data_IF_409229695868
#
_entry.id   IF_409229695868
#
_cell.length_a   1.000
_cell.length_b   1.000
_cell.length_c   1.000
_cell.angle_alpha   90.00
_cell.angle_beta   90.00
_cell.angle_gamma   90.00
#
_symmetry.space_group_name_H-M   'P 1'
#
loop_
_entity.id
_entity.type
_entity.pdbx_description
1 polymer ?
#
# COMPACT_ATOMS: atom_id res chain seq x y z
N UNK A 1 13.88 14.92 5.35
CA UNK A 1 13.03 14.20 6.25
C UNK A 1 12.46 12.85 5.44
N UNK A 2 13.47 11.99 5.86
CA UNK A 2 12.80 10.46 5.26
C UNK A 2 11.94 9.13 6.13
N UNK A 3 11.75 9.61 6.88
CA UNK A 3 10.69 8.96 8.10
C UNK A 3 9.22 8.71 7.32
N UNK A 4 8.21 9.64 6.53
CA UNK A 4 7.70 9.07 5.21
C UNK A 4 7.65 8.05 4.79
N UNK A 5 8.51 8.29 4.33
CA UNK A 5 9.18 7.14 3.25
C UNK A 5 9.58 6.25 3.31
N UNK A 6 10.19 6.08 4.49
CA UNK A 6 10.56 4.96 5.24
C UNK A 6 9.71 3.83 5.65
N UNK A 7 8.47 4.68 6.27
CA UNK A 7 7.74 3.76 6.51
C UNK A 7 6.26 3.33 5.44
N UNK A 8 6.52 3.83 4.44
CA UNK A 8 5.62 3.62 3.40
C UNK A 8 6.30 2.37 3.08
N UNK A 9 7.77 2.55 2.73
CA UNK A 9 8.64 0.89 2.50
C UNK A 9 8.57 0.06 3.23
N UNK A 10 8.39 0.00 4.10
CA UNK A 10 8.11 -0.47 5.28
C UNK A 10 6.19 -1.95 5.48
N UNK A 11 5.25 -0.72 5.05
CA UNK A 11 4.02 -1.26 4.65
C UNK A 11 4.16 -2.07 3.63
N UNK A 12 4.79 -1.81 2.41
CA UNK A 12 4.81 -2.45 1.07
C UNK A 12 5.16 -3.97 1.09
N UNK A 13 6.93 -4.09 2.12
CA UNK A 13 7.29 -5.13 2.66
C UNK A 13 6.65 -5.73 2.81
N UNK A 14 6.34 -5.56 4.19
CA UNK A 14 4.99 -6.56 5.09
C UNK A 14 4.04 -7.01 4.11
N UNK A 15 3.18 -5.78 3.41
CA UNK A 15 2.29 -6.21 2.46
C UNK A 15 2.93 -7.57 1.36
N UNK A 16 3.89 -7.46 0.92
CA UNK A 16 4.80 -8.01 -0.18
C UNK A 16 4.78 -9.55 0.51
N UNK A 17 5.42 -9.72 1.76
CA UNK A 17 5.70 -10.85 2.67
C UNK A 17 4.61 -11.81 2.85
N UNK A 18 3.26 -11.03 3.16
CA UNK A 18 2.11 -11.76 3.29
C UNK A 18 1.53 -12.75 1.98
N UNK A 19 1.24 -11.70 0.95
CA UNK A 19 1.12 -12.24 -0.40
C UNK A 19 1.86 -13.25 -0.62
N UNK A 20 3.08 -13.21 -0.43
CA UNK A 20 4.05 -14.59 -0.86
C UNK A 20 4.07 -15.79 0.15
N UNK A 21 3.75 -15.32 1.45
CA UNK A 21 3.91 -16.49 2.71
C UNK A 21 2.32 -17.23 2.69
N UNK A 22 1.26 -16.37 2.52
CA UNK A 22 0.04 -16.67 2.41
C UNK A 22 -0.33 -17.35 1.20
N UNK A 23 -0.17 -16.91 0.32
CA UNK A 23 -0.14 -17.07 -0.67
C UNK A 23 0.26 -18.35 -1.49
N UNK A 24 0.97 -18.87 -0.92
CA UNK A 24 2.17 -20.28 -1.01
C UNK A 24 2.60 -20.24 -2.09
N UNK A 25 3.17 -18.35 -3.12
CA UNK A 25 3.67 -18.52 -4.21
C UNK A 25 4.91 -18.62 -4.42
N UNK A 26 5.50 -18.64 -5.91
CA UNK A 26 6.91 -19.09 -5.68
C UNK A 26 7.53 -17.60 -5.73
N UNK A 27 8.67 -17.87 -4.75
CA UNK A 27 9.20 -16.42 -4.31
C UNK A 27 9.73 -15.69 -5.60
N UNK A 28 9.99 -15.90 -7.11
CA UNK A 28 10.42 -15.15 -8.28
C UNK A 28 9.44 -14.49 -8.62
N UNK A 29 7.84 -14.48 -8.22
CA UNK A 29 7.21 -13.42 -8.28
C UNK A 29 6.97 -12.13 -7.67
N UNK A 30 8.66 -11.84 -7.16
CA UNK A 30 8.28 -11.12 -6.15
C UNK A 30 8.29 -9.63 -6.53
N UNK A 31 8.14 -9.54 -8.41
CA UNK A 31 7.81 -8.08 -8.45
C UNK A 31 5.89 -8.30 -8.73
N UNK A 32 5.36 -8.91 -8.85
CA UNK A 32 4.20 -9.20 -9.20
C UNK A 32 3.20 -9.04 -7.42
N UNK A 33 3.97 -9.46 -6.18
CA UNK A 33 3.76 -9.55 -4.91
C UNK A 33 4.02 -7.71 -4.64
N UNK A 34 5.17 -7.27 -5.17
CA UNK A 34 4.96 -5.90 -4.77
C UNK A 34 4.18 -4.62 -5.14
N UNK A 35 4.09 -5.12 -6.65
CA UNK A 35 2.72 -4.42 -7.38
C UNK A 35 1.71 -4.29 -6.84
N UNK A 36 1.08 -5.91 -6.74
CA UNK A 36 -0.31 -6.22 -6.24
C UNK A 36 -0.51 -5.44 -4.43
N UNK A 37 0.82 -5.56 -3.68
CA UNK A 37 0.80 -4.72 -2.66
C UNK A 37 0.70 -3.02 -2.30
N UNK A 38 1.57 -2.77 -3.94
CA UNK A 38 1.76 -0.97 -3.72
C UNK A 38 -0.15 -1.07 -3.78
N UNK A 39 -0.87 -1.72 -5.07
CA UNK A 39 -2.02 -1.60 -5.40
C UNK A 39 -2.68 -1.62 -4.23
N UNK A 40 -2.69 -2.49 -3.78
CA UNK A 40 -3.66 -2.83 -2.56
C UNK A 40 -3.68 -1.89 -1.39
N UNK A 41 -2.51 -1.16 -1.02
CA UNK A 41 -2.50 -0.18 0.24
C UNK A 41 -2.90 1.20 -0.69
N UNK A 42 -2.75 0.94 -2.42
CA UNK A 42 -3.71 2.33 -2.83
C UNK A 42 -4.88 2.42 -2.73
N UNK A 43 -5.68 1.31 -2.74
CA UNK A 43 -6.52 1.03 -3.19
C UNK A 43 -8.03 0.53 -1.62
N UNK A 44 -7.29 0.02 -0.86
CA UNK A 44 -7.95 -0.62 0.58
C UNK A 44 -8.34 0.83 1.20
N UNK A 45 -9.43 1.14 1.55
CA UNK A 45 -9.96 2.06 2.53
C UNK A 45 -9.19 2.03 3.96
N UNK A 46 -8.38 3.14 4.36
CA UNK A 46 -7.53 3.88 5.51
C UNK A 46 -8.36 4.54 6.26
N UNK A 47 -8.25 3.94 7.62
CA UNK A 47 -9.11 4.47 8.67
C UNK A 47 -8.36 5.61 9.25
N UNK A 48 -8.24 7.01 9.30
CA UNK A 48 -7.62 8.24 9.82
C UNK A 48 -8.61 8.63 11.38
N UNK A 49 -8.05 8.30 12.32
CA UNK A 49 -8.46 8.25 13.45
C UNK A 49 -8.67 9.61 14.00
N UNK A 50 -7.62 10.29 13.31
CA UNK A 50 -7.52 11.73 13.72
C UNK A 50 -9.06 12.81 13.57
N UNK A 51 -9.06 12.23 12.18
CA UNK A 51 -10.16 12.88 11.32
C UNK A 51 -11.32 11.96 11.28
N UNK A 52 -11.73 10.90 12.25
CA UNK A 52 -12.86 10.03 11.96
C UNK A 52 -13.36 9.59 10.90
N UNK A 53 -12.52 9.25 9.56
CA UNK A 53 -13.01 9.39 8.26
C UNK A 53 -12.00 8.02 7.60
N UNK A 54 -12.85 7.40 6.63
CA UNK A 54 -12.25 6.55 5.49
C UNK A 54 -11.50 7.43 4.51
N UNK A 55 -10.29 6.90 4.41
CA UNK A 55 -10.14 7.48 3.27
C UNK A 55 -9.82 6.72 2.02
N UNK A 56 -9.92 6.45 0.90
CA UNK A 56 -8.86 5.30 -0.03
C UNK A 56 -7.47 6.31 -0.42
N UNK A 57 -6.30 5.96 -0.32
CA UNK A 57 -5.30 6.63 -0.70
C UNK A 57 -4.93 7.44 -2.36
N UNK A 58 -5.03 6.34 -3.33
CA UNK A 58 -5.39 6.26 -4.86
C UNK A 58 -6.55 7.84 -4.84
N UNK A 59 -7.07 7.65 -4.27
CA UNK A 59 -8.56 8.73 -4.43
C UNK A 59 -8.61 10.04 -4.08
N UNK A 60 -7.96 10.32 -2.99
CA UNK A 60 -7.23 11.71 -2.33
C UNK A 60 -5.99 12.13 -3.38
N UNK A 61 -4.96 11.45 -3.46
CA UNK A 61 -4.13 11.95 -4.24
C UNK A 61 -4.56 12.21 -5.93
N UNK A 62 -5.68 11.54 -6.38
CA UNK A 62 -6.24 11.89 -7.53
C UNK A 62 -7.08 12.96 -7.82
N UNK A 63 -7.70 13.36 -6.61
CA UNK A 63 -8.21 14.96 -6.10
C UNK A 63 -6.57 16.15 -6.70
N UNK A 64 -5.52 15.41 -6.44
CA UNK A 64 -4.32 16.59 -6.07
C UNK A 64 -3.82 16.88 -7.16
N UNK A 65 -4.15 16.15 -8.24
CA UNK A 65 -4.09 16.22 -9.81
C UNK A 65 -4.69 16.15 -10.49
N UNK A 66 -6.13 16.11 -10.23
CA UNK A 66 -7.07 16.53 -11.15
C UNK A 66 -7.00 17.66 -12.00
N UNK A 67 -7.23 18.25 -13.14
CA UNK A 67 -7.23 19.42 -13.51
C UNK A 67 -8.45 20.71 -12.77
#
# INVERSE_FOLDING_TARGET
MNGYAERSGGMIITRMRMLALEGKLPKDLWPEFASAAVWLLNRTPSYIATENRWVVLWEEVRKEFAP
#
